data_IF_029530687397
#
_entry.id   IF_029530687397
#
_cell.length_a   1.000
_cell.length_b   1.000
_cell.length_c   1.000
_cell.angle_alpha   90.00
_cell.angle_beta   90.00
_cell.angle_gamma   90.00
#
_symmetry.space_group_name_H-M   'P 1'
#
loop_
_entity.id
_entity.type
_entity.pdbx_description
1 polymer ?
#
# COMPACT_ATOMS: atom_id res chain seq x y z
N UNK A 1 -1.16 30.05 47.90
CA UNK A 1 -1.21 30.69 46.57
C UNK A 1 0.16 30.51 46.34
N UNK A 2 0.58 29.58 45.40
CA UNK A 2 1.79 29.49 44.73
C UNK A 2 2.33 30.33 43.99
N UNK A 3 3.74 30.68 44.36
CA UNK A 3 4.35 31.65 43.52
C UNK A 3 5.10 30.86 42.37
N UNK A 4 4.56 31.47 40.94
CA UNK A 4 5.72 30.85 39.63
C UNK A 4 6.46 31.25 39.99
N UNK A 5 8.29 30.47 39.99
CA UNK A 5 8.84 30.93 39.64
C UNK A 5 9.04 30.77 38.03
N UNK A 6 8.81 32.08 37.00
CA UNK A 6 9.61 31.84 35.59
C UNK A 6 11.09 32.23 35.67
N UNK A 7 11.53 30.84 35.53
CA UNK A 7 13.28 31.06 35.03
C UNK A 7 13.30 31.13 33.31
N UNK A 8 13.24 32.48 32.74
CA UNK A 8 13.16 32.87 31.67
C UNK A 8 15.25 32.76 31.45
N UNK A 9 15.39 31.83 30.85
CA UNK A 9 16.70 31.68 30.08
C UNK A 9 16.80 32.57 28.96
N UNK A 10 17.54 33.84 28.68
CA UNK A 10 17.87 34.61 27.82
C UNK A 10 18.61 33.57 26.79
N UNK A 11 18.51 33.25 25.67
CA UNK A 11 19.81 32.90 24.84
C UNK A 11 20.02 33.88 24.10
N UNK A 12 21.17 34.83 23.60
CA UNK A 12 21.88 35.47 22.43
C UNK A 12 22.41 34.85 21.11
N UNK A 13 21.31 34.71 20.06
CA UNK A 13 22.22 34.13 18.69
C UNK A 13 23.22 35.23 18.59
N UNK A 14 23.79 34.75 17.20
CA UNK A 14 24.57 35.49 16.38
C UNK A 14 24.31 36.82 15.66
N UNK A 15 22.46 36.35 15.48
CA UNK A 15 22.34 37.24 14.99
C UNK A 15 21.41 38.60 15.54
N UNK A 16 21.20 38.30 17.09
CA UNK A 16 21.37 39.88 17.98
C UNK A 16 19.90 39.24 18.36
N UNK A 17 19.25 38.60 17.80
CA UNK A 17 17.14 37.90 18.42
C UNK A 17 17.25 37.37 19.46
N UNK A 18 16.87 37.96 20.48
CA UNK A 18 16.43 37.09 21.68
C UNK A 18 15.10 36.86 21.36
N UNK A 19 15.41 35.29 22.15
CA UNK A 19 14.68 33.99 22.13
C UNK A 19 13.92 34.04 23.42
N UNK A 20 12.91 33.70 24.16
CA UNK A 20 12.43 33.29 24.98
C UNK A 20 11.98 31.61 25.09
N UNK A 21 12.90 31.23 25.50
CA UNK A 21 12.31 29.74 26.05
C UNK A 21 12.23 29.37 26.96
N UNK A 22 10.75 29.09 26.89
CA UNK A 22 9.23 28.70 28.00
C UNK A 22 10.06 27.38 28.49
N UNK A 23 10.25 26.89 29.82
CA UNK A 23 10.13 25.23 29.61
C UNK A 23 8.52 24.93 30.59
N UNK A 24 8.15 24.14 29.72
CA UNK A 24 6.44 23.84 30.44
C UNK A 24 7.29 22.53 31.70
N UNK A 25 7.11 23.09 32.58
CA UNK A 25 6.84 22.24 33.93
C UNK A 25 5.62 21.71 34.68
N UNK A 26 5.58 20.18 34.89
CA UNK A 26 4.53 19.54 35.70
C UNK A 26 3.99 20.44 37.37
N UNK A 27 3.13 19.69 37.84
CA UNK A 27 2.41 20.36 38.87
C UNK A 27 3.60 20.58 40.21
N UNK A 28 4.85 19.83 39.96
CA UNK A 28 5.80 19.42 41.32
C UNK A 28 7.26 20.21 40.34
N UNK A 29 6.94 20.70 39.37
CA UNK A 29 8.38 22.22 39.18
C UNK A 29 9.19 20.99 37.72
N UNK A 30 8.81 19.69 37.61
CA UNK A 30 9.78 18.62 36.62
C UNK A 30 9.73 18.98 35.31
N UNK A 31 10.55 19.22 34.52
CA UNK A 31 10.74 19.55 33.02
C UNK A 31 9.13 18.66 32.80
N UNK A 32 8.20 18.76 31.67
CA UNK A 32 7.59 18.00 30.92
C UNK A 32 8.38 17.60 30.26
N UNK A 33 8.46 16.91 29.64
CA UNK A 33 9.09 15.97 28.35
C UNK A 33 8.20 16.31 27.37
N UNK A 34 8.35 17.29 26.55
CA UNK A 34 7.31 17.19 25.43
C UNK A 34 8.12 16.49 24.20
N UNK A 35 7.82 14.86 24.79
CA UNK A 35 8.16 14.07 23.51
C UNK A 35 7.46 14.09 22.52
N UNK A 36 7.91 15.11 21.21
CA UNK A 36 7.08 15.66 19.93
C UNK A 36 6.63 14.20 19.26
N UNK A 37 7.33 13.21 19.32
CA UNK A 37 6.76 11.83 18.21
C UNK A 37 5.73 11.31 19.06
N UNK A 38 5.09 11.02 19.98
CA UNK A 38 4.24 10.11 20.56
C UNK A 38 2.62 11.47 21.03
N UNK A 39 3.30 12.92 21.72
CA UNK A 39 2.07 13.65 21.63
C UNK A 39 1.22 14.24 20.62
N UNK A 40 1.99 13.94 19.54
CA UNK A 40 1.24 14.51 18.11
C UNK A 40 0.88 14.07 17.51
N UNK A 41 -0.64 14.14 16.85
CA UNK A 41 -1.35 13.55 16.05
C UNK A 41 -0.64 13.40 14.58
N UNK A 42 -1.16 12.53 14.13
CA UNK A 42 -0.58 13.27 12.46
C UNK A 42 -0.96 14.31 11.64
N UNK A 43 -1.67 14.88 12.42
CA UNK A 43 -2.13 16.18 11.65
C UNK A 43 -1.10 17.31 12.42
N UNK A 44 -0.21 17.02 13.53
CA UNK A 44 0.90 17.87 14.18
C UNK A 44 -0.07 18.61 15.81
N UNK A 45 -0.56 18.37 15.79
CA UNK A 45 -1.41 18.69 16.91
C UNK A 45 -1.66 17.60 18.36
N UNK A 46 -1.39 17.95 19.32
CA UNK A 46 -1.84 17.57 20.32
C UNK A 46 -2.50 16.56 20.43
N UNK A 47 -2.15 15.25 20.96
CA UNK A 47 -2.54 14.20 21.51
C UNK A 47 -4.15 14.14 22.32
N UNK A 48 -5.05 15.06 22.12
CA UNK A 48 -5.92 15.12 23.73
C UNK A 48 -6.80 14.12 23.73
N UNK A 49 -6.92 13.28 22.90
CA UNK A 49 -7.96 12.47 22.37
C UNK A 49 -7.59 10.96 22.55
N UNK A 50 -8.37 10.18 22.97
CA UNK A 50 -8.15 8.80 23.47
C UNK A 50 -7.49 8.02 21.97
N UNK A 51 -6.81 7.20 21.46
CA UNK A 51 -6.24 6.56 21.12
C UNK A 51 -7.63 5.27 20.69
N UNK A 52 -8.24 5.19 20.01
CA UNK A 52 -9.32 4.17 19.67
C UNK A 52 -8.68 2.72 19.12
N UNK A 53 -8.61 1.74 20.01
CA UNK A 53 -8.21 0.53 18.96
C UNK A 53 -8.91 -0.04 18.06
N UNK A 54 -8.68 -0.27 16.74
CA UNK A 54 -9.18 -1.17 16.10
C UNK A 54 -8.97 -2.34 15.91
N UNK A 55 -7.56 -3.37 16.31
CA UNK A 55 -8.02 -4.55 16.45
C UNK A 55 -6.64 -4.77 17.16
N UNK A 56 -6.01 -5.45 18.16
CA UNK A 56 -4.71 -5.62 18.70
C UNK A 56 -4.44 -7.75 18.42
N UNK A 57 -3.45 -8.00 17.88
CA UNK A 57 -3.32 -9.33 17.08
C UNK A 57 -1.23 -9.86 17.82
N UNK A 58 -1.68 -10.64 18.43
CA UNK A 58 -0.49 -11.34 18.98
C UNK A 58 -0.48 -12.72 18.46
N UNK A 59 0.56 -13.73 18.90
CA UNK A 59 1.11 -14.62 18.40
C UNK A 59 0.66 -15.98 19.40
N UNK A 60 0.50 -15.31 21.01
CA UNK A 60 0.24 -15.79 22.00
C UNK A 60 0.27 -17.53 22.17
N UNK A 61 -0.92 -17.81 21.99
CA UNK A 61 -1.62 -19.51 21.93
C UNK A 61 -2.10 -19.41 20.25
N UNK A 62 -0.82 -19.05 19.17
CA UNK A 62 -0.95 -19.99 17.99
C UNK A 62 -1.30 -18.54 17.32
N UNK A 63 -1.77 -18.82 15.72
CA UNK A 63 -2.45 -18.83 14.74
C UNK A 63 -3.62 -18.90 14.59
N UNK A 64 -4.70 -18.12 14.95
CA UNK A 64 -5.87 -17.64 15.29
C UNK A 64 -6.68 -17.37 13.93
N UNK A 65 -7.16 -18.69 13.66
CA UNK A 65 -7.78 -18.49 11.93
C UNK A 65 -8.72 -17.47 11.78
N UNK A 66 -9.63 -17.29 12.80
CA UNK A 66 -10.46 -16.20 13.07
C UNK A 66 -9.99 -14.80 12.85
N UNK A 67 -8.93 -14.63 12.95
CA UNK A 67 -8.47 -13.25 12.86
C UNK A 67 -7.66 -12.93 11.84
N UNK A 68 -6.53 -14.02 12.01
CA UNK A 68 -5.52 -13.94 10.79
C UNK A 68 -5.79 -14.70 9.70
N UNK A 69 -4.69 -14.47 8.50
CA UNK A 69 -5.19 -15.28 7.16
C UNK A 69 -3.87 -15.66 6.76
N UNK A 70 -3.21 -17.11 6.45
CA UNK A 70 -2.30 -17.32 6.20
C UNK A 70 -1.95 -17.27 4.65
N UNK A 71 -1.20 -17.23 4.10
CA UNK A 71 -0.76 -17.37 2.94
C UNK A 71 0.27 -18.00 2.59
N UNK A 72 0.85 -18.95 2.00
CA UNK A 72 2.33 -20.17 1.75
C UNK A 72 2.00 -20.65 0.19
N UNK A 73 3.14 -20.20 -0.44
CA UNK A 73 3.38 -21.43 -1.46
C UNK A 73 5.48 -21.67 -1.68
N UNK A 74 5.10 -22.96 -2.06
CA UNK A 74 6.53 -23.64 -2.56
C UNK A 74 6.97 -24.14 -1.08
N UNK A 75 8.28 -23.61 -0.53
CA UNK A 75 8.90 -24.34 0.57
C UNK A 75 8.46 -22.91 1.65
N UNK A 76 7.84 -22.21 1.27
CA UNK A 76 7.56 -21.44 2.42
C UNK A 76 6.57 -21.84 3.57
N UNK A 77 6.34 -20.89 4.32
CA UNK A 77 5.68 -21.15 5.59
C UNK A 77 4.87 -19.79 6.42
N UNK A 78 4.09 -20.00 7.28
CA UNK A 78 3.82 -18.75 8.08
C UNK A 78 2.71 -19.67 9.05
N UNK A 79 3.34 -19.64 10.28
CA UNK A 79 3.22 -20.40 11.32
C UNK A 79 3.47 -19.37 12.77
N UNK A 80 2.50 -19.92 13.38
CA UNK A 80 2.73 -19.22 14.96
C UNK A 80 3.85 -20.34 16.00
N UNK A 81 5.10 -19.67 16.32
CA UNK A 81 5.99 -20.28 16.78
C UNK A 81 6.50 -19.54 18.18
N UNK A 82 6.47 -20.61 19.41
CA UNK A 82 7.10 -19.43 20.49
C UNK A 82 6.50 -18.42 20.78
N UNK A 83 5.26 -18.38 20.60
CA UNK A 83 4.53 -16.90 21.10
C UNK A 83 4.79 -15.58 19.85
N UNK A 84 5.44 -16.18 18.79
CA UNK A 84 5.96 -15.27 17.77
C UNK A 84 4.79 -15.69 16.08
N UNK A 85 4.89 -14.83 15.34
CA UNK A 85 4.19 -15.26 13.93
C UNK A 85 5.05 -15.18 13.59
N UNK A 86 5.61 -16.13 12.51
CA UNK A 86 6.61 -16.01 12.07
C UNK A 86 6.31 -16.45 10.57
N UNK A 87 7.11 -15.51 9.78
CA UNK A 87 6.71 -16.24 7.86
C UNK A 87 8.39 -16.13 7.36
N UNK A 88 8.07 -17.50 6.29
CA UNK A 88 9.68 -18.08 6.45
C UNK A 88 9.48 -18.46 4.44
N UNK A 89 10.20 -17.99 3.80
CA UNK A 89 10.22 -17.76 2.47
C UNK A 89 10.70 -19.34 2.14
N UNK A 90 11.32 -20.15 3.15
CA UNK A 90 11.83 -21.87 2.61
C UNK A 90 13.20 -21.32 1.80
N UNK A 91 12.96 -22.70 0.83
CA UNK A 91 14.25 -22.94 -0.05
C UNK A 91 14.32 -22.65 -1.50
N UNK A 92 12.82 -22.83 -1.78
CA UNK A 92 12.40 -22.61 -3.26
C UNK A 92 12.48 -21.41 -3.90
N UNK A 93 12.53 -21.59 -5.19
CA UNK A 93 12.47 -20.19 -6.03
C UNK A 93 10.86 -20.02 -6.01
N UNK A 94 10.44 -18.71 -5.49
CA UNK A 94 8.98 -18.26 -5.26
C UNK A 94 8.44 -18.87 -3.98
N UNK A 95 8.92 -19.55 -3.36
CA UNK A 95 8.61 -19.73 -2.12
C UNK A 95 8.34 -18.17 -0.78
N UNK A 96 7.29 -18.61 -0.65
CA UNK A 96 6.63 -17.19 0.31
C UNK A 96 5.46 -17.98 1.69
N UNK A 97 6.06 -16.89 2.67
CA UNK A 97 5.47 -17.20 3.80
C UNK A 97 4.50 -15.86 4.36
N UNK A 98 3.02 -15.54 4.15
CA UNK A 98 2.57 -14.33 4.39
C UNK A 98 1.60 -14.31 5.84
N UNK A 99 1.56 -13.64 7.11
CA UNK A 99 0.29 -13.62 7.70
C UNK A 99 -0.65 -12.00 7.79
N UNK A 100 -1.53 -12.18 7.39
CA UNK A 100 -2.48 -10.82 7.63
C UNK A 100 -3.54 -10.82 8.36
N UNK A 101 -3.86 -10.13 8.82
CA UNK A 101 -5.06 -9.25 9.64
C UNK A 101 -6.14 -9.80 8.78
N UNK A 102 -7.29 -10.73 9.10
CA UNK A 102 -8.29 -10.70 8.47
C UNK A 102 -9.99 -9.13 9.08
N UNK A 103 -9.44 -8.26 9.76
CA UNK A 103 -10.24 -7.21 9.75
C UNK A 103 -9.05 -5.99 9.12
N UNK A 104 -9.75 -5.59 8.62
CA UNK A 104 -8.75 -4.36 7.26
C UNK A 104 -9.15 -3.02 8.24
N UNK A 105 -8.43 -1.97 8.30
CA UNK A 105 -8.17 -0.79 8.89
C UNK A 105 -9.51 -0.16 8.10
N UNK A 106 -10.11 0.76 8.40
CA UNK A 106 -11.58 1.21 7.54
C UNK A 106 -11.11 2.40 7.26
N UNK A 107 -11.07 2.78 6.21
CA UNK A 107 -11.38 4.68 5.55
C UNK A 107 -11.99 5.47 6.60
N UNK A 108 -11.89 6.34 7.26
CA UNK A 108 -12.65 7.46 8.16
C UNK A 108 -12.10 8.96 7.33
N UNK A 109 -13.04 9.69 6.57
CA UNK A 109 -12.47 10.94 5.97
C UNK A 109 -11.66 11.90 7.27
N UNK A 110 -10.78 12.29 6.97
CA UNK A 110 -10.47 13.79 8.16
C UNK A 110 -9.48 13.29 9.34
N UNK A 111 -9.67 11.86 9.74
CA UNK A 111 -9.02 11.18 10.09
C UNK A 111 -7.01 10.28 9.75
N UNK A 112 -6.40 9.61 11.12
CA UNK A 112 -5.50 9.09 10.48
C UNK A 112 -5.59 7.58 10.99
N UNK A 113 -4.36 6.84 10.81
CA UNK A 113 -4.07 5.29 11.39
C UNK A 113 -2.90 5.45 11.62
N UNK A 114 -2.91 4.75 13.23
CA UNK A 114 -1.59 4.17 13.57
C UNK A 114 -1.65 2.99 13.72
N UNK A 115 0.08 2.34 13.38
CA UNK A 115 0.21 1.08 13.51
C UNK A 115 1.41 1.07 14.52
N UNK A 116 1.86 0.06 15.90
CA UNK A 116 2.83 -0.04 16.40
C UNK A 116 2.54 -1.60 16.39
N UNK A 117 3.92 -2.42 16.04
CA UNK A 117 4.20 -3.44 16.39
C UNK A 117 5.41 -4.09 16.42
N UNK A 118 5.77 -5.05 16.72
CA UNK A 118 6.92 -5.82 17.20
C UNK A 118 7.66 -6.26 15.93
N UNK A 119 8.97 -6.52 15.05
CA UNK A 119 9.62 -6.99 14.35
C UNK A 119 10.92 -7.16 14.23
N UNK A 120 11.24 -8.58 14.11
CA UNK A 120 12.52 -9.27 13.76
C UNK A 120 12.67 -9.52 12.92
N UNK A 121 13.62 -9.43 11.62
CA UNK A 121 13.80 -9.80 10.57
C UNK A 121 15.22 -10.84 10.72
N UNK A 122 15.84 -11.40 9.80
CA UNK A 122 16.88 -12.62 9.57
C UNK A 122 17.37 -11.62 8.58
N UNK A 123 18.57 -11.72 8.86
CA UNK A 123 19.81 -10.85 8.10
C UNK A 123 19.57 -10.45 6.44
N UNK A 124 19.10 -9.49 5.65
CA UNK A 124 18.94 -9.42 4.76
C UNK A 124 20.19 -10.07 3.36
N UNK A 125 19.59 -10.64 2.41
CA UNK A 125 19.99 -11.19 1.13
C UNK A 125 19.35 -11.18 -0.16
N UNK A 126 20.31 -11.15 -0.81
CA UNK A 126 20.18 -10.50 -2.22
C UNK A 126 19.42 -11.64 -3.00
N UNK A 127 17.71 -11.35 -3.45
CA UNK A 127 17.04 -12.55 -3.70
C UNK A 127 15.71 -12.44 -3.23
N UNK A 128 15.38 -12.24 -1.61
CA UNK A 128 14.67 -11.63 -0.79
C UNK A 128 13.96 -10.79 -0.40
N UNK A 129 12.89 -10.82 0.00
CA UNK A 129 12.30 -9.66 0.80
C UNK A 129 11.55 -10.07 1.96
N UNK A 130 11.91 -9.42 2.99
CA UNK A 130 10.85 -9.52 4.30
C UNK A 130 10.71 -8.18 4.44
N UNK A 131 8.95 -8.19 4.82
CA UNK A 131 8.22 -6.53 5.21
C UNK A 131 7.22 -6.89 6.17
N UNK A 132 6.84 -6.08 7.16
CA UNK A 132 5.77 -5.93 8.16
C UNK A 132 4.92 -4.20 7.99
N UNK A 133 3.75 -4.09 8.10
CA UNK A 133 3.38 -3.32 8.31
C UNK A 133 1.98 -3.06 7.85
N UNK A 134 1.69 -1.95 7.07
CA UNK A 134 0.33 -2.17 7.01
C UNK A 134 0.65 -2.80 5.25
N UNK A 135 -0.63 -3.45 4.65
CA UNK A 135 -0.65 -4.49 3.50
C UNK A 135 -2.06 -4.22 2.87
N UNK A 136 -2.58 -4.45 1.42
CA UNK A 136 -3.23 -4.84 0.86
C UNK A 136 -2.95 -5.97 -0.70
N UNK A 137 -3.60 -6.28 -0.86
CA UNK A 137 -3.04 -7.34 -2.46
C UNK A 137 -1.99 -5.94 -3.22
N UNK A 138 -2.12 -4.91 -3.38
CA UNK A 138 -1.13 -4.27 -3.92
C UNK A 138 -0.95 -2.81 -3.63
N UNK A 139 -1.08 -2.87 -2.58
CA UNK A 139 -0.72 -1.33 -1.50
C UNK A 139 -0.16 -1.90 -0.16
N UNK A 140 0.94 -0.72 -0.03
CA UNK A 140 1.82 -1.27 1.43
C UNK A 140 2.65 -0.33 1.45
N UNK A 141 2.47 -0.17 3.24
CA UNK A 141 2.90 1.02 3.42
C UNK A 141 3.84 0.24 4.70
N UNK A 142 4.99 -0.17 4.59
CA UNK A 142 5.84 -1.74 5.38
C UNK A 142 7.32 -0.80 5.77
N UNK A 143 8.00 -1.73 6.65
CA UNK A 143 9.16 -1.50 6.62
C UNK A 143 10.33 -3.13 6.85
N UNK A 144 11.37 -2.92 6.09
CA UNK A 144 11.85 -4.24 6.24
C UNK A 144 13.28 -4.39 4.95
N UNK A 145 13.16 -5.67 4.43
CA UNK A 145 14.56 -5.90 3.82
C UNK A 145 13.71 -6.04 2.19
N UNK A 146 14.77 -5.12 1.31
CA UNK A 146 14.97 -5.54 -0.50
C UNK A 146 16.29 -5.99 -0.79
N UNK A 147 15.95 -7.37 -0.66
CA UNK A 147 17.61 -7.47 -0.72
C UNK A 147 18.44 -7.91 0.59
N UNK A 148 19.92 -6.83 0.49
CA UNK A 148 20.15 -7.15 1.50
C UNK A 148 20.81 -5.86 2.08
N UNK A 149 19.58 -4.72 1.78
CA UNK A 149 19.42 -3.08 1.81
C UNK A 149 17.95 -3.46 2.63
N UNK A 150 18.44 -2.45 4.01
CA UNK A 150 16.85 -2.73 4.69
C UNK A 150 16.17 -0.67 4.71
N UNK A 151 14.94 -0.47 4.64
CA UNK A 151 13.91 0.18 4.03
C UNK A 151 12.91 0.35 4.21
N UNK A 152 11.91 1.74 3.73
CA UNK A 152 10.52 1.33 4.59
C UNK A 152 10.16 1.42 2.74
N UNK A 153 8.98 1.02 2.66
CA UNK A 153 8.39 0.32 1.44
C UNK A 153 6.92 1.38 1.37
N UNK A 154 6.79 2.35 0.06
CA UNK A 154 5.79 2.50 -0.42
C UNK A 154 5.23 1.95 -1.82
N UNK A 155 4.19 0.95 -1.63
CA UNK A 155 3.54 0.34 -2.64
C UNK A 155 2.57 0.84 -3.19
N UNK A 156 2.55 1.33 -4.51
CA UNK A 156 0.89 2.10 -4.79
C UNK A 156 0.45 0.51 -5.89
N UNK A 157 -0.36 0.76 -5.74
CA UNK A 157 -2.03 0.02 -6.61
C UNK A 157 -1.56 0.49 -8.14
N UNK A 158 -1.36 -0.71 -9.16
CA UNK A 158 -1.66 -0.47 -10.15
C UNK A 158 -2.73 0.35 -10.87
N UNK A 159 -3.06 0.09 -12.07
CA UNK A 159 -4.36 0.68 -12.77
C UNK A 159 -4.55 -0.59 -13.72
N UNK A 160 -5.80 -1.09 -13.63
CA UNK A 160 -6.19 -2.56 -14.94
C UNK A 160 -6.56 -1.41 -16.21
N UNK A 161 -6.08 -2.24 -17.54
CA UNK A 161 -6.55 -1.58 -18.50
C UNK A 161 -7.83 -2.30 -18.89
N UNK A 162 -8.68 -1.18 -19.28
CA UNK A 162 -10.35 -1.08 -19.72
C UNK A 162 -9.97 -0.93 -21.42
N UNK A 163 -10.38 -1.62 -22.05
CA UNK A 163 -11.13 -1.48 -23.37
C UNK A 163 -12.57 -1.40 -23.74
N UNK A 164 -12.75 -0.63 -24.63
CA UNK A 164 -13.96 -0.96 -25.19
C UNK A 164 -14.37 -1.17 -26.82
N UNK A 165 -15.64 -1.65 -27.50
CA UNK A 165 -15.89 -1.78 -28.46
C UNK A 165 -17.41 -1.06 -28.46
N UNK A 166 -17.23 -0.41 -29.56
CA UNK A 166 -18.73 0.27 -29.94
C UNK A 166 -19.13 -0.52 -31.05
N UNK A 167 -20.48 -1.06 -31.39
CA UNK A 167 -21.39 -1.68 -32.69
C UNK A 167 -21.65 -0.73 -32.99
N UNK A 168 -21.29 -0.39 -34.54
CA UNK A 168 -22.08 0.50 -35.09
C UNK A 168 -23.20 0.55 -36.06
N UNK A 169 -23.28 -0.68 -36.50
CA UNK A 169 -24.23 -1.32 -37.32
C UNK A 169 -24.76 -2.66 -37.16
N UNK A 170 -25.95 -2.68 -37.39
CA UNK A 170 -26.77 -4.41 -37.86
C UNK A 170 -25.74 -4.96 -38.54
N UNK A 171 -26.18 -6.59 -38.39
CA UNK A 171 -25.49 -7.81 -39.34
C UNK A 171 -26.49 -7.34 -40.44
N UNK A 172 -26.14 -7.69 -41.72
CA UNK A 172 -26.78 -7.46 -43.05
C UNK A 172 -26.98 -8.78 -43.35
N UNK A 173 -26.04 -9.90 -43.24
CA UNK A 173 -25.99 -10.82 -43.03
C UNK A 173 -25.53 -11.77 -42.49
N UNK A 174 -25.57 -13.42 -42.32
CA UNK A 174 -25.18 -14.29 -41.25
C UNK A 174 -23.85 -14.30 -41.69
N UNK A 175 -23.25 -14.82 -39.88
CA UNK A 175 -21.44 -15.05 -40.73
C UNK A 175 -20.86 -14.64 -39.22
N UNK A 176 -19.33 -14.81 -39.71
CA UNK A 176 -18.70 -14.47 -38.07
C UNK A 176 -17.99 -12.95 -38.05
N UNK A 177 -17.60 -12.46 -37.06
CA UNK A 177 -16.75 -11.38 -36.39
C UNK A 177 -15.98 -12.16 -35.59
N UNK A 178 -14.89 -11.55 -35.54
CA UNK A 178 -13.62 -11.67 -35.16
C UNK A 178 -13.32 -10.25 -34.29
N UNK A 179 -13.12 -10.74 -32.30
CA UNK A 179 -12.81 -9.86 -31.56
C UNK A 179 -11.58 -10.35 -31.56
N UNK A 180 -10.24 -9.42 -31.44
CA UNK A 180 -8.89 -9.97 -31.12
C UNK A 180 -8.65 -9.49 -29.93
N UNK A 181 -8.25 -10.14 -28.82
CA UNK A 181 -7.96 -9.30 -27.03
C UNK A 181 -6.69 -9.90 -27.10
N UNK A 182 -5.49 -9.30 -26.51
CA UNK A 182 -4.41 -9.11 -26.32
C UNK A 182 -3.67 -10.39 -27.06
N UNK A 183 -3.59 -10.42 -28.38
CA UNK A 183 -3.80 -11.80 -29.26
C UNK A 183 -4.03 -13.06 -29.53
N UNK A 184 -5.25 -12.81 -28.55
CA UNK A 184 -6.23 -14.10 -28.79
C UNK A 184 -6.88 -13.58 -29.98
N UNK A 185 -7.75 -14.70 -30.17
CA UNK A 185 -8.83 -14.34 -31.18
C UNK A 185 -10.41 -15.17 -30.56
N UNK A 186 -11.66 -14.17 -30.72
CA UNK A 186 -12.68 -14.53 -30.68
C UNK A 186 -13.60 -14.57 -31.69
N UNK A 187 -14.08 -15.40 -32.08
CA UNK A 187 -14.76 -15.92 -33.33
C UNK A 187 -16.04 -16.31 -32.74
N UNK A 188 -17.18 -14.81 -32.87
CA UNK A 188 -18.17 -14.61 -32.54
C UNK A 188 -19.53 -14.61 -33.98
N UNK A 189 -20.51 -15.86 -33.76
CA UNK A 189 -21.42 -15.85 -34.62
C UNK A 189 -22.40 -15.01 -34.60
N UNK A 190 -23.06 -14.33 -36.07
CA UNK A 190 -24.00 -13.17 -35.88
C UNK A 190 -24.81 -13.90 -37.05
N UNK A 191 -25.94 -13.03 -37.10
CA UNK A 191 -27.15 -13.68 -37.98
C UNK A 191 -27.78 -12.17 -38.61
N UNK A 192 -28.40 -12.33 -39.55
CA UNK A 192 -28.60 -11.52 -40.45
C UNK A 192 -30.26 -11.29 -39.71
N UNK A 193 -29.93 -9.73 -39.19
CA UNK A 193 -31.03 -9.01 -38.86
C UNK A 193 -30.70 -8.50 -36.98
N UNK A 194 -29.61 -9.07 -36.60
CA UNK A 194 -28.50 -8.45 -35.62
C UNK A 194 -28.63 -7.59 -35.60
N UNK A 195 -29.44 -6.68 -34.49
CA UNK A 195 -29.01 -4.98 -33.93
C UNK A 195 -27.71 -5.24 -33.52
N UNK A 196 -27.27 -3.42 -33.98
CA UNK A 196 -25.60 -3.11 -32.59
C UNK A 196 -26.03 -3.83 -31.31
N UNK A 197 -27.14 -4.00 -30.48
CA UNK A 197 -27.47 -4.51 -29.31
C UNK A 197 -27.03 -6.09 -29.18
N UNK A 198 -27.88 -6.35 -30.51
CA UNK A 198 -27.70 -7.97 -29.93
C UNK A 198 -26.02 -8.66 -30.52
N UNK A 199 -25.42 -7.81 -31.79
CA UNK A 199 -24.49 -7.94 -31.78
C UNK A 199 -23.15 -7.91 -30.32
N UNK A 200 -23.46 -7.10 -29.77
CA UNK A 200 -22.80 -6.57 -28.23
C UNK A 200 -22.74 -7.49 -27.54
N UNK A 201 -24.26 -7.99 -27.20
CA UNK A 201 -24.65 -9.14 -26.05
C UNK A 201 -24.20 -10.34 -26.64
N UNK A 202 -23.71 -10.69 -27.71
CA UNK A 202 -23.24 -11.93 -28.32
C UNK A 202 -21.68 -11.82 -27.96
N UNK A 203 -21.00 -10.56 -28.12
CA UNK A 203 -19.71 -10.88 -28.30
C UNK A 203 -19.25 -10.71 -26.44
N UNK A 204 -20.31 -10.07 -25.94
CA UNK A 204 -19.99 -10.27 -23.92
C UNK A 204 -20.29 -12.14 -23.49
N UNK A 205 -20.87 -12.83 -24.42
CA UNK A 205 -21.25 -14.16 -24.14
C UNK A 205 -20.40 -14.80 -24.56
N UNK A 206 -20.14 -14.76 -25.95
CA UNK A 206 -19.13 -15.64 -26.74
C UNK A 206 -17.56 -15.71 -26.23
N UNK A 207 -17.11 -14.82 -25.46
CA UNK A 207 -15.68 -14.63 -24.96
C UNK A 207 -16.14 -14.86 -23.70
N UNK A 208 -15.04 -15.81 -23.49
CA UNK A 208 -14.90 -16.06 -22.06
C UNK A 208 -13.53 -16.21 -21.68
N UNK A 209 -12.84 -15.40 -21.07
CA UNK A 209 -11.42 -14.98 -20.56
C UNK A 209 -11.38 -14.89 -19.14
N UNK A 210 -10.02 -15.63 -19.02
CA UNK A 210 -9.32 -15.99 -17.20
C UNK A 210 -8.75 -14.36 -17.48
N UNK A 211 -8.46 -13.44 -18.12
CA UNK A 211 -8.06 -12.55 -18.37
C UNK A 211 -8.18 -11.33 -18.14
N UNK A 212 -9.87 -11.05 -18.56
CA UNK A 212 -11.09 -10.15 -18.89
C UNK A 212 -12.32 -10.59 -18.60
N UNK A 213 -13.04 -9.41 -17.44
CA UNK A 213 -14.23 -9.25 -17.18
C UNK A 213 -14.78 -8.57 -18.15
N UNK A 214 -16.10 -8.91 -18.67
CA UNK A 214 -16.45 -8.36 -19.83
C UNK A 214 -17.98 -7.85 -19.13
N UNK A 215 -18.15 -6.63 -19.59
CA UNK A 215 -19.33 -6.30 -19.40
C UNK A 215 -20.59 -4.91 -20.47
N UNK A 216 -21.47 -5.51 -20.39
CA UNK A 216 -21.72 -4.80 -22.10
C UNK A 216 -23.20 -3.79 -21.94
N UNK A 217 -23.57 -2.68 -21.86
CA UNK A 217 -24.97 -2.23 -21.97
C UNK A 217 -24.73 -1.14 -23.53
N UNK A 218 -26.19 -2.12 -23.84
CA UNK A 218 -26.63 -1.54 -25.38
C UNK A 218 -25.61 -2.18 -26.38
N UNK A 219 -25.13 -0.99 -27.24
CA UNK A 219 -23.77 -1.45 -28.55
C UNK A 219 -22.44 -1.92 -27.89
N UNK A 220 -22.66 -1.31 -26.62
CA UNK A 220 -21.43 -0.91 -26.77
C UNK A 220 -20.46 -2.93 -25.25
N UNK A 221 -19.32 -3.00 -25.49
CA UNK A 221 -18.83 -4.10 -24.57
C UNK A 221 -17.41 -3.25 -23.69
N UNK A 222 -17.64 -3.29 -22.62
CA UNK A 222 -16.09 -2.98 -22.05
C UNK A 222 -15.10 -4.11 -21.23
N UNK A 223 -13.98 -4.02 -22.00
CA UNK A 223 -13.25 -5.06 -21.38
C UNK A 223 -12.45 -4.52 -20.23
N UNK A 224 -12.62 -5.26 -18.42
CA UNK A 224 -11.78 -5.18 -17.68
C UNK A 224 -10.59 -5.75 -17.63
N UNK A 225 -9.10 -5.54 -17.98
CA UNK A 225 -8.19 -6.57 -16.92
C UNK A 225 -8.47 -7.51 -15.78
N UNK A 226 -8.34 -8.50 -15.40
CA UNK A 226 -8.27 -8.89 -14.18
C UNK A 226 -7.13 -8.78 -13.51
N UNK A 227 -6.01 -8.47 -13.81
CA UNK A 227 -4.71 -7.72 -13.44
C UNK A 227 -4.55 -6.43 -13.76
N UNK A 228 -3.69 -5.50 -13.15
CA UNK A 228 -3.21 -4.26 -12.91
C UNK A 228 -2.05 -3.93 -14.41
N UNK A 229 -1.93 -3.43 -14.81
CA UNK A 229 -0.74 -3.22 -15.57
C UNK A 229 -0.83 -2.71 -17.43
N UNK A 230 -0.47 -2.77 -17.97
CA UNK A 230 -0.44 -1.96 -19.05
C UNK A 230 -0.92 -3.62 -20.12
N UNK A 231 -1.92 -3.56 -21.06
CA UNK A 231 -1.84 -4.87 -22.15
C UNK A 231 -1.39 -4.17 -23.30
N UNK A 232 -0.06 -5.09 -24.03
CA UNK A 232 0.62 -4.67 -25.10
C UNK A 232 0.25 -5.59 -26.22
N UNK A 233 -0.44 -6.54 -26.18
CA UNK A 233 -1.06 -7.38 -27.60
C UNK A 233 -2.04 -6.79 -27.94
N UNK A 234 -2.28 -7.33 -29.69
CA UNK A 234 -3.72 -6.50 -30.39
C UNK A 234 -4.59 -6.30 -29.41
N UNK A 235 -5.58 -5.26 -29.57
CA UNK A 235 -6.83 -5.51 -29.51
C UNK A 235 -7.27 -4.37 -30.85
N UNK A 236 -8.30 -5.48 -31.47
CA UNK A 236 -8.80 -5.59 -33.14
C UNK A 236 -10.18 -6.01 -33.30
N UNK A 237 -10.98 -5.24 -33.94
CA UNK A 237 -12.37 -6.02 -34.86
C UNK A 237 -12.09 -6.42 -36.42
N UNK A 238 -12.63 -7.41 -36.74
CA UNK A 238 -12.63 -7.79 -38.05
C UNK A 238 -14.17 -8.30 -38.45
N UNK A 239 -14.89 -8.00 -39.21
CA UNK A 239 -15.72 -8.62 -39.94
C UNK A 239 -15.43 -9.56 -41.20
N UNK A 240 -15.21 -10.55 -40.26
CA UNK A 240 -14.60 -12.14 -41.14
C UNK A 240 -15.52 -12.60 -42.56
N UNK A 241 -16.80 -12.27 -42.23
CA UNK A 241 -17.25 -12.65 -43.17
C UNK A 241 -18.36 -12.01 -44.30
N UNK A 242 -18.07 -10.32 -44.20
CA UNK A 242 -18.49 -9.34 -44.37
C UNK A 242 -20.07 -9.74 -44.06
N UNK A 243 -20.57 -9.63 -42.81
CA UNK A 243 -21.37 -9.50 -42.04
C UNK A 243 -21.87 -8.36 -42.20
N UNK A 244 -21.56 -6.83 -42.33
CA UNK A 244 -21.89 -5.92 -42.44
C UNK A 244 -21.96 -5.16 -41.04
N UNK A 245 -21.37 -5.76 -40.00
CA UNK A 245 -21.04 -4.78 -38.79
C UNK A 245 -20.16 -4.60 -38.73
N UNK A 246 -19.84 -3.23 -37.70
CA UNK A 246 -18.57 -2.48 -37.96
C UNK A 246 -18.71 -1.87 -36.61
N UNK A 247 -17.55 -1.51 -36.28
CA UNK A 247 -17.23 -1.41 -35.00
C UNK A 247 -16.13 -0.20 -34.46
N UNK A 248 -16.20 0.39 -33.41
CA UNK A 248 -15.19 1.41 -33.08
C UNK A 248 -14.91 1.02 -31.84
N UNK A 249 -13.26 0.90 -31.67
CA UNK A 249 -12.35 0.75 -30.21
C UNK A 249 -11.77 1.58 -29.83
N UNK A 250 -11.56 1.62 -28.92
CA UNK A 250 -10.90 2.80 -27.88
C UNK A 250 -10.67 1.91 -26.72
N UNK A 251 -9.27 2.68 -25.92
CA UNK A 251 -8.81 2.45 -24.73
C UNK A 251 -9.18 3.21 -23.72
N UNK A 252 -10.42 3.32 -22.71
CA UNK A 252 -11.00 3.86 -22.13
C UNK A 252 -9.70 4.29 -20.61
N UNK A 253 -9.19 3.33 -20.25
CA UNK A 253 -8.07 3.45 -19.74
C UNK A 253 -6.98 2.75 -19.59
N UNK A 254 -5.83 3.49 -20.00
CA UNK A 254 -4.36 2.09 -20.18
C UNK A 254 -3.78 1.65 -18.89
N UNK A 255 -3.65 0.23 -18.49
CA UNK A 255 -3.07 -0.24 -17.46
C UNK A 255 -1.50 0.21 -17.20
N UNK A 256 -1.78 0.53 -15.64
CA UNK A 256 -0.43 0.75 -15.13
C UNK A 256 -0.28 -0.46 -13.99
N UNK A 257 1.35 -0.59 -14.24
CA UNK A 257 2.18 -1.98 -13.14
C UNK A 257 1.94 -1.32 -11.61
N UNK A 258 1.98 -2.25 -10.82
CA UNK A 258 2.08 -1.46 -9.16
C UNK A 258 3.48 -0.92 -8.95
N UNK A 259 3.59 -0.22 -8.44
CA UNK A 259 5.57 0.24 -7.99
C UNK A 259 5.68 0.06 -6.55
N UNK A 260 6.52 -0.25 -7.01
CA UNK A 260 7.28 -0.54 -5.23
C UNK A 260 8.15 0.67 -4.75
N UNK A 261 8.09 1.42 -4.34
CA UNK A 261 8.90 2.46 -3.86
C UNK A 261 9.78 2.58 -2.69
N UNK A 262 11.01 2.01 -2.60
CA UNK A 262 11.90 1.82 -1.65
C UNK A 262 12.79 2.98 -0.77
N UNK A 263 12.48 3.30 0.20
CA UNK A 263 13.75 4.10 0.60
C UNK A 263 14.61 3.25 1.54
N UNK A 264 15.64 3.35 1.01
CA UNK A 264 16.76 2.51 2.10
C UNK A 264 17.27 3.79 3.24
N UNK A 265 17.90 2.94 4.65
CA UNK A 265 18.48 3.47 5.38
C UNK A 265 19.28 4.75 5.56
N UNK A 266 20.22 4.46 3.92
CA UNK A 266 21.11 5.58 3.86
C UNK A 266 20.20 6.88 3.36
N UNK A 267 19.40 6.71 3.28
CA UNK A 267 18.30 7.88 2.31
C UNK A 267 16.65 8.42 3.60
N UNK A 268 16.98 7.82 4.76
CA UNK A 268 16.30 8.00 5.27
C UNK A 268 16.19 9.80 5.99
N UNK A 269 15.45 10.40 5.94
CA UNK A 269 15.33 12.30 5.84
C UNK A 269 15.03 12.64 7.37
N UNK A 270 14.60 11.71 8.49
CA UNK A 270 14.78 11.88 9.76
C UNK A 270 15.95 11.30 10.16
N UNK A 271 15.94 10.35 11.52
CA UNK A 271 16.83 9.86 12.13
C UNK A 271 17.66 8.92 11.05
N UNK A 272 18.52 8.85 10.51
CA UNK A 272 19.59 7.55 10.11
C UNK A 272 19.49 6.05 10.61
N UNK A 273 19.39 6.57 11.98
CA UNK A 273 19.66 5.14 13.00
C UNK A 273 20.84 4.50 12.74
N UNK A 274 21.59 4.94 12.22
CA UNK A 274 23.42 4.40 12.02
C UNK A 274 24.83 4.85 13.09
N UNK A 275 23.84 5.29 13.77
CA UNK A 275 24.65 6.39 15.19
C UNK A 275 24.90 7.48 14.94
N UNK A 276 24.92 8.77 13.58
CA UNK A 276 25.17 9.72 13.52
C UNK A 276 23.57 10.62 13.26
N UNK A 277 22.90 10.11 13.38
CA UNK A 277 21.42 11.02 14.11
C UNK A 277 21.53 11.61 14.99
N UNK A 278 20.04 12.35 15.06
CA UNK A 278 19.91 12.88 16.47
C UNK A 278 19.51 12.54 17.79
N UNK A 279 19.09 11.28 17.49
CA UNK A 279 19.25 10.51 18.84
C UNK A 279 20.10 9.55 19.25
N UNK A 280 21.51 9.03 18.34
CA UNK A 280 22.32 8.36 18.32
C UNK A 280 22.23 7.05 18.55
N UNK A 281 20.45 6.54 17.89
CA UNK A 281 20.09 4.88 18.07
C UNK A 281 20.98 4.07 16.94
N UNK A 282 21.32 3.14 16.81
CA UNK A 282 21.68 2.38 15.62
C UNK A 282 21.05 0.89 15.70
N UNK A 283 20.31 1.27 14.53
CA UNK A 283 18.81 -0.01 14.31
C UNK A 283 19.83 -1.38 13.92
N UNK A 284 19.23 -2.23 14.69
CA UNK A 284 19.68 -3.70 14.20
C UNK A 284 18.61 -4.23 13.76
N UNK A 285 18.27 -4.54 12.74
CA UNK A 285 17.09 -5.18 12.24
C UNK A 285 16.88 -6.70 12.67
N UNK A 286 17.84 -7.72 12.62
CA UNK A 286 17.94 -9.23 13.50
C UNK A 286 17.37 -9.22 14.34
N UNK A 287 17.16 -7.56 15.51
CA UNK A 287 17.12 -7.69 17.12
C UNK A 287 15.49 -7.51 16.79
N UNK A 288 14.68 -7.99 18.25
CA UNK A 288 13.21 -7.43 18.02
C UNK A 288 13.14 -5.99 18.20
N UNK A 289 12.51 -5.35 17.40
CA UNK A 289 12.46 -3.83 17.47
C UNK A 289 10.70 -3.35 17.55
N UNK A 290 10.53 -2.65 18.06
CA UNK A 290 9.28 -1.66 17.91
C UNK A 290 8.77 -0.52 17.01
N UNK A 291 8.58 -0.81 15.94
CA UNK A 291 7.85 -0.20 14.87
C UNK A 291 6.81 0.63 14.51
N UNK A 292 6.74 1.61 14.70
CA UNK A 292 5.18 2.56 14.52
C UNK A 292 5.35 3.11 13.13
N UNK A 293 3.74 3.07 12.67
CA UNK A 293 3.10 3.73 11.53
C UNK A 293 2.18 4.50 11.62
N UNK A 294 2.47 5.92 10.95
CA UNK A 294 1.22 6.60 11.28
C UNK A 294 0.82 7.07 9.76
N UNK A 295 -0.33 7.44 9.73
CA UNK A 295 -0.84 8.10 8.32
C UNK A 295 -1.98 8.70 8.13
N UNK A 296 -1.98 9.99 7.24
CA UNK A 296 -3.60 10.52 7.28
C UNK A 296 -4.22 9.74 5.90
N UNK A 297 -5.55 10.12 6.09
CA UNK A 297 -6.37 9.49 4.99
C UNK A 297 -6.95 10.56 4.08
N UNK A 298 -6.06 12.20 4.26
CA UNK A 298 -6.94 13.28 3.25
C UNK A 298 -5.70 13.10 1.51
N UNK A 299 -5.06 12.26 1.35
CA UNK A 299 -4.65 11.92 0.11
C UNK A 299 -3.43 12.60 -0.16
N UNK A 300 -3.31 14.58 0.42
CA UNK A 300 -1.75 14.80 0.92
C UNK A 300 -1.13 14.63 1.79
N UNK A 301 -2.14 13.84 3.12
CA UNK A 301 -1.37 13.33 4.30
C UNK A 301 -0.09 12.81 3.91
N UNK A 302 0.82 13.65 5.33
CA UNK A 302 2.15 13.03 5.21
C UNK A 302 2.20 10.97 6.42
N UNK A 303 2.94 10.66 5.51
CA UNK A 303 3.36 9.08 6.34
C UNK A 303 3.97 9.23 6.84
N UNK A 304 4.27 8.49 8.45
CA UNK A 304 5.64 8.63 9.10
C UNK A 304 5.88 7.22 9.65
N UNK A 305 7.05 7.58 9.42
CA UNK A 305 7.30 5.87 10.28
C UNK A 305 9.06 5.98 11.08
N UNK A 306 8.51 5.50 12.43
CA UNK A 306 9.09 5.36 13.89
C UNK A 306 9.46 4.16 14.47
N UNK A 307 10.53 4.37 15.37
CA UNK A 307 11.08 2.94 16.20
C UNK A 307 11.22 3.38 17.62
N UNK A 308 10.84 2.63 18.52
CA UNK A 308 11.05 2.95 19.40
C UNK A 308 12.77 2.90 20.17
N UNK A 309 13.25 3.92 20.63
CA UNK A 309 14.65 3.97 21.12
C UNK A 309 14.63 3.07 22.07
N UNK A 310 15.92 2.09 22.43
CA UNK A 310 15.86 1.25 22.89
C UNK A 310 16.72 1.33 24.77
N UNK A 311 16.94 2.76 24.76
CA UNK A 311 17.54 3.44 25.66
C UNK A 311 16.55 4.48 26.63
N UNK A 312 15.67 4.66 25.96
CA UNK A 312 14.82 5.57 27.02
C UNK A 312 12.81 5.25 26.55
N UNK A 313 12.48 4.71 25.51
CA UNK A 313 11.22 4.08 24.91
C UNK A 313 10.49 5.25 24.62
N UNK A 314 11.38 6.45 23.86
CA UNK A 314 10.98 7.19 23.48
C UNK A 314 10.63 7.01 21.74
N UNK A 315 9.38 7.63 20.72
CA UNK A 315 9.70 7.01 19.57
C UNK A 315 10.77 8.20 18.46
N UNK A 316 11.64 7.37 17.77
CA UNK A 316 12.13 8.08 17.07
C UNK A 316 12.03 7.72 15.59
N UNK A 317 11.59 9.28 15.09
CA UNK A 317 11.11 9.37 13.70
C UNK A 317 11.70 9.29 12.62
N UNK A 318 12.20 8.13 12.39
CA UNK A 318 13.17 7.71 11.28
C UNK A 318 12.60 8.42 9.77
N UNK A 319 11.95 7.95 9.43
CA UNK A 319 11.38 8.48 7.48
C UNK A 319 10.03 9.24 7.93
N UNK A 320 9.74 10.29 6.97
CA UNK A 320 8.52 10.79 6.49
C UNK A 320 8.32 10.64 5.21
N UNK A 321 7.53 10.62 4.73
CA UNK A 321 7.24 10.62 2.94
C UNK A 321 5.79 11.82 2.98
N UNK A 322 6.37 12.92 2.41
CA UNK A 322 5.23 14.31 2.72
C UNK A 322 4.47 14.36 1.02
N UNK A 323 3.84 14.56 1.02
CA UNK A 323 2.60 15.14 -0.55
C UNK A 323 2.16 16.24 -0.13
N UNK A 324 2.05 17.06 0.97
CA UNK A 324 1.53 18.20 0.86
C UNK A 324 2.51 19.35 0.07
N UNK A 325 1.97 20.15 -0.90
CA UNK A 325 2.89 20.92 -1.62
C UNK A 325 4.13 20.39 -2.43
N UNK A 326 4.06 18.97 -2.93
CA UNK A 326 5.05 18.34 -3.88
C UNK A 326 4.53 17.73 -5.05
#
# INVERSE_FOLDING_TARGET
>A
MAQWNRTSQNYLNDNTSLFEASLAVDEYGNPVKTSSASAVSVFGEHVSVPITPVFQLDGLYGLDERLFESYESESGSAIASNTLLECRTGTSLGGYGVIRSKRAVRYRPGQGALTRFTAQFTEGAIGYTQRAGFFAQEQAIQVGFDGDKFGVLLQNKGKAHIHNIVISNSATTSGNITVTLNDEDFVIAVLAGDTANDVARKIHHGIISDFWILEYVADKVCFLSTGVGPKTGTFSFSDTDSTGVTATLSVLQGGVNHTNNWTYQEDFNGDTLDGNGYSRAILNPTKLNVFQINFRWLGAGQIRFSIENPLNGDMIVFHEIKYANN
#
